data_IF_544545036079
#
_entry.id   IF_544545036079
#
_cell.length_a   1.000
_cell.length_b   1.000
_cell.length_c   1.000
_cell.angle_alpha   90.00
_cell.angle_beta   90.00
_cell.angle_gamma   90.00
#
_symmetry.space_group_name_H-M   'P 1'
#
loop_
_entity.id
_entity.type
_entity.pdbx_description
1 polymer ?
#
# COMPACT_ATOMS: atom_id res chain seq x y z
N UNK A 1 36.73 5.81 6.85
CA UNK A 1 35.95 6.63 6.07
C UNK A 1 35.00 6.50 5.37
N UNK A 2 33.75 5.92 5.72
CA UNK A 2 32.75 5.52 4.62
C UNK A 2 32.29 6.71 3.54
N UNK A 3 32.33 6.55 2.77
CA UNK A 3 31.42 7.67 2.16
C UNK A 3 30.39 7.32 1.98
N UNK A 4 29.98 8.99 2.73
CA UNK A 4 28.57 9.68 2.42
C UNK A 4 27.92 9.37 0.81
N UNK A 5 27.56 8.16 0.44
CA UNK A 5 26.40 8.68 -0.75
C UNK A 5 25.03 8.79 0.03
N UNK A 6 25.07 9.83 -0.01
CA UNK A 6 23.77 10.20 -0.10
C UNK A 6 23.05 10.68 -1.15
N UNK A 7 22.72 9.26 -1.58
CA UNK A 7 21.64 9.48 -3.17
C UNK A 7 19.89 10.02 -2.21
N UNK A 8 20.08 10.65 -2.66
CA UNK A 8 18.67 11.36 -2.24
C UNK A 8 16.97 10.13 -2.06
N UNK A 9 17.21 10.10 -1.15
CA UNK A 9 15.88 8.71 -1.40
C UNK A 9 14.84 9.37 -1.75
N UNK A 10 14.79 8.51 -2.75
CA UNK A 10 13.29 8.77 -4.09
C UNK A 10 12.23 8.42 -3.11
N UNK A 11 11.57 8.76 -2.10
CA UNK A 11 10.55 8.35 -0.95
C UNK A 11 8.78 9.23 -1.89
N UNK A 12 7.89 8.30 -0.87
CA UNK A 12 6.60 9.14 -1.36
C UNK A 12 6.17 8.56 0.02
N UNK A 13 5.03 9.90 -0.35
CA UNK A 13 4.64 10.05 0.86
C UNK A 13 2.79 10.08 0.80
N UNK A 14 1.75 9.19 1.58
CA UNK A 14 0.37 9.32 1.32
C UNK A 14 0.09 9.59 2.57
N UNK A 15 -1.00 10.02 2.74
CA UNK A 15 -2.24 10.50 4.28
C UNK A 15 -3.67 9.37 3.55
N UNK A 16 -3.63 8.77 4.43
CA UNK A 16 -5.03 8.53 3.82
C UNK A 16 -5.58 8.82 6.01
N UNK A 17 -6.48 9.01 5.67
CA UNK A 17 -7.55 9.05 7.12
C UNK A 17 -8.92 8.12 6.92
N UNK A 18 -9.00 7.06 7.91
CA UNK A 18 -10.10 6.07 7.99
C UNK A 18 -10.61 6.91 9.25
N UNK A 19 -11.87 7.23 8.76
CA UNK A 19 -12.95 7.42 9.86
C UNK A 19 -13.77 5.88 10.67
N UNK A 20 -14.68 6.29 11.56
CA UNK A 20 -15.14 4.95 11.98
C UNK A 20 -14.58 3.30 12.22
N UNK A 21 -13.11 3.77 12.49
CA UNK A 21 -12.32 2.64 12.50
C UNK A 21 -12.69 1.71 13.25
N UNK A 22 -13.33 1.97 14.79
CA UNK A 22 -13.53 1.20 15.40
C UNK A 22 -14.72 -0.16 15.09
N UNK A 23 -15.64 0.11 14.12
CA UNK A 23 -16.94 -0.03 13.66
C UNK A 23 -16.24 -1.84 12.79
N UNK A 24 -14.95 -1.79 12.05
CA UNK A 24 -14.47 -2.98 11.46
C UNK A 24 -14.35 -4.22 12.05
N UNK A 25 -15.07 -5.19 12.05
CA UNK A 25 -14.98 -6.52 11.91
C UNK A 25 -13.73 -7.44 11.28
N UNK A 26 -14.12 -9.03 12.48
CA UNK A 26 -12.75 -9.41 11.79
C UNK A 26 -12.82 -9.56 10.33
N UNK A 27 -11.35 -10.16 10.03
CA UNK A 27 -11.24 -10.55 8.56
C UNK A 27 -11.93 -9.24 6.97
N UNK A 28 -12.56 -8.43 7.99
CA UNK A 28 -12.70 -6.73 6.92
C UNK A 28 -11.24 -6.28 6.96
N UNK A 29 -10.86 -6.03 5.32
CA UNK A 29 -10.21 -4.86 5.17
C UNK A 29 -10.57 -4.02 3.81
N UNK A 30 -10.38 -2.66 4.83
CA UNK A 30 -10.29 -1.50 3.35
C UNK A 30 -8.89 -1.18 2.93
N UNK A 31 -9.21 -0.90 1.59
CA UNK A 31 -8.25 -0.33 0.57
C UNK A 31 -8.12 1.32 0.84
N UNK A 32 -7.35 2.34 0.37
CA UNK A 32 -7.14 3.26 -0.28
C UNK A 32 -7.52 3.72 -1.14
N UNK A 33 -8.00 4.88 -1.70
CA UNK A 33 -8.05 5.63 -3.11
C UNK A 33 -6.32 4.79 -3.73
N UNK A 34 -6.68 4.55 -5.00
CA UNK A 34 -5.45 4.36 -5.89
C UNK A 34 -4.14 5.28 -6.11
N UNK A 35 -3.22 5.46 -5.99
CA UNK A 35 -1.77 6.59 -6.48
C UNK A 35 -1.16 6.26 -7.21
N UNK A 36 -0.72 7.53 -8.07
CA UNK A 36 0.56 6.51 -8.98
C UNK A 36 1.95 7.01 -8.55
N UNK A 37 2.75 6.44 -8.38
CA UNK A 37 4.23 6.81 -7.74
C UNK A 37 5.17 6.79 -9.09
N UNK A 38 5.43 7.68 -9.30
CA UNK A 38 6.10 8.65 -10.27
C UNK A 38 7.48 7.73 -10.12
N UNK A 39 7.99 8.19 -8.95
CA UNK A 39 9.86 7.55 -8.84
C UNK A 39 9.88 6.12 -9.17
N UNK A 40 8.23 5.45 -9.55
CA UNK A 40 8.60 4.13 -9.76
C UNK A 40 7.65 3.97 -11.00
N UNK A 41 8.11 4.03 -11.76
CA UNK A 41 7.66 3.87 -13.37
C UNK A 41 6.01 4.53 -13.04
N UNK A 42 6.12 5.28 -13.00
CA UNK A 42 4.60 5.43 -12.84
C UNK A 42 3.18 4.36 -12.44
N UNK A 43 3.72 3.47 -11.49
CA UNK A 43 3.14 2.39 -11.61
C UNK A 43 1.98 2.44 -10.19
N UNK A 44 0.85 2.14 -10.32
CA UNK A 44 -0.42 2.20 -9.37
C UNK A 44 -0.11 1.35 -8.27
N UNK A 45 -0.64 1.80 -7.00
CA UNK A 45 -0.59 1.44 -6.03
C UNK A 45 -1.90 1.46 -5.10
N UNK A 46 -2.50 0.69 -3.94
CA UNK A 46 -3.53 0.99 -2.87
C UNK A 46 -2.47 0.56 -1.83
N UNK A 47 -3.00 1.15 -0.83
CA UNK A 47 -2.75 0.35 0.97
C UNK A 47 -4.23 0.22 0.83
N UNK A 48 -3.90 -1.23 1.93
CA UNK A 48 -4.97 -1.99 2.21
C UNK A 48 -4.39 -2.40 3.73
N UNK A 49 -5.75 -2.40 4.76
CA UNK A 49 -5.67 -2.29 6.47
C UNK A 49 -6.44 -3.16 6.32
N UNK A 50 -6.16 -4.36 7.48
CA UNK A 50 -7.05 -5.17 8.23
C UNK A 50 -7.06 -5.06 9.73
N UNK A 51 -7.93 -3.97 10.17
CA UNK A 51 -8.50 -3.03 11.06
C UNK A 51 -7.95 -4.73 12.53
N UNK A 52 -8.97 -5.41 11.88
CA UNK A 52 -8.54 -6.65 13.15
C UNK A 52 -8.06 -7.59 12.33
N UNK A 53 -6.79 -8.48 12.28
CA UNK A 53 -6.36 -9.52 11.74
C UNK A 53 -6.71 -10.41 13.09
N UNK A 54 -6.76 -11.47 13.09
CA UNK A 54 -6.45 -12.96 13.76
C UNK A 54 -6.15 -14.02 13.08
N UNK A 55 -4.24 -13.91 13.63
CA UNK A 55 -3.74 -14.92 13.28
C UNK A 55 -3.75 -15.87 14.60
N UNK A 56 -4.22 -16.62 14.28
CA UNK A 56 -4.58 -18.59 14.96
C UNK A 56 -4.54 -18.27 16.45
N UNK A 57 -5.52 -17.14 16.69
CA UNK A 57 -6.25 -16.96 18.09
C UNK A 57 -5.24 -15.80 19.54
N UNK A 58 -4.37 -15.30 19.32
CA UNK A 58 -3.62 -14.46 20.78
C UNK A 58 -3.56 -13.05 20.32
N UNK A 59 -3.71 -12.43 19.25
CA UNK A 59 -3.26 -11.43 18.79
C UNK A 59 -4.17 -10.59 17.92
N UNK A 60 -5.14 -9.32 18.28
CA UNK A 60 -5.65 -8.62 17.72
C UNK A 60 -4.53 -7.46 17.19
N UNK A 61 -4.21 -8.17 15.78
CA UNK A 61 -3.25 -7.35 15.36
C UNK A 61 -3.92 -5.98 14.31
N UNK A 62 -3.09 -5.08 14.04
CA UNK A 62 -3.24 -4.12 12.57
C UNK A 62 -2.39 -4.72 11.62
N UNK A 63 -2.90 -5.33 10.75
CA UNK A 63 -2.22 -5.42 9.12
C UNK A 63 -2.25 -4.32 8.29
N UNK A 64 -1.26 -3.36 8.09
CA UNK A 64 -1.34 -2.66 7.04
C UNK A 64 -0.16 -3.39 5.81
N UNK A 65 -0.89 -3.50 4.36
CA UNK A 65 -0.02 -3.86 3.17
C UNK A 65 -0.22 -2.81 2.25
N UNK A 66 0.86 -2.94 1.25
CA UNK A 66 1.06 -2.08 -0.08
C UNK A 66 0.96 -3.32 -0.75
N UNK A 67 -0.42 -2.98 -1.54
CA UNK A 67 -0.75 -3.64 -2.85
C UNK A 67 -0.09 -3.02 -4.47
N UNK A 68 0.50 -3.48 -5.35
CA UNK A 68 0.35 -3.01 -6.48
C UNK A 68 -0.60 -3.79 -7.15
N UNK A 69 -1.44 -2.23 -7.98
CA UNK A 69 -2.32 -2.42 -8.40
C UNK A 69 -2.30 -2.84 -10.18
N UNK A 70 -2.21 -4.12 -10.75
CA UNK A 70 -1.83 -4.39 -11.78
C UNK A 70 -2.59 -3.74 -12.93
N UNK A 71 -1.75 -3.00 -13.94
CA UNK A 71 -2.02 -2.30 -15.09
C UNK A 71 -2.27 -3.40 -15.98
N UNK A 72 -3.83 -4.02 -16.45
CA UNK A 72 -4.20 -5.20 -17.38
C UNK A 72 -3.87 -4.49 -18.81
N UNK A 73 -3.41 -3.20 -18.64
CA UNK A 73 -2.75 -2.57 -20.50
C UNK A 73 -1.19 -3.50 -20.79
N UNK A 74 -1.08 -4.71 -20.18
CA UNK A 74 0.17 -5.22 -21.48
C UNK A 74 0.25 -4.60 -22.75
N UNK A 75 1.44 -4.38 -23.38
CA UNK A 75 1.54 -3.56 -24.58
C UNK A 75 0.63 -4.00 -25.54
N UNK A 76 0.16 -2.59 -25.65
CA UNK A 76 -0.85 -2.45 -26.87
C UNK A 76 0.19 -2.74 -28.39
N UNK A 77 0.30 -4.19 -28.79
CA UNK A 77 1.05 -4.36 -29.85
C UNK A 77 -0.13 -3.91 -30.96
N UNK A 78 0.26 -2.65 -31.17
CA UNK A 78 -0.04 -2.64 -32.70
C UNK A 78 0.41 -3.13 -33.71
N UNK A 79 -0.98 -4.27 -34.59
CA UNK A 79 -0.77 -4.51 -35.46
C UNK A 79 -0.99 -3.98 -36.56
#
# INVERSE_FOLDING_TARGET
>A
MASENNSERKGFTMTWIIDNFKYFTYGEYVESPTFIVDTMEETKWCLYIYPRFDDDGVDVGLFLGLKRMSDRKGPYTLK
#
